data_IF_847123743335
#
_entry.id   IF_847123743335
#
_cell.length_a   1.000
_cell.length_b   1.000
_cell.length_c   1.000
_cell.angle_alpha   90.00
_cell.angle_beta   90.00
_cell.angle_gamma   90.00
#
_symmetry.space_group_name_H-M   'P 1'
#
loop_
_entity.id
_entity.type
_entity.pdbx_description
1 polymer ?
#
# COMPACT_ATOMS: atom_id res chain seq x y z
N UNK A 1 17.28 7.56 0.68
CA UNK A 1 16.83 7.74 2.23
C UNK A 1 15.88 6.58 2.17
N UNK A 2 16.49 5.96 3.84
CA UNK A 2 15.51 5.01 4.00
C UNK A 2 13.99 5.48 4.41
N UNK A 3 13.06 4.89 4.30
CA UNK A 3 11.29 5.46 4.53
C UNK A 3 11.71 5.10 5.61
N UNK A 4 10.92 6.17 6.47
CA UNK A 4 10.20 6.58 7.49
C UNK A 4 8.80 6.58 7.48
N UNK A 5 8.39 6.03 8.94
CA UNK A 5 6.94 6.00 9.18
C UNK A 5 6.02 6.86 8.41
N UNK A 6 6.76 8.44 8.79
CA UNK A 6 6.22 9.56 7.93
C UNK A 6 5.68 9.74 6.32
N UNK A 7 6.67 9.29 5.42
CA UNK A 7 6.67 8.73 4.64
C UNK A 7 6.24 7.61 3.90
N UNK A 8 5.79 6.72 4.42
CA UNK A 8 4.92 5.54 4.35
C UNK A 8 3.19 5.59 4.21
N UNK A 9 3.23 6.22 5.74
CA UNK A 9 1.83 7.07 5.57
C UNK A 9 1.49 8.12 4.42
N UNK A 10 2.33 8.73 3.92
CA UNK A 10 2.54 10.25 3.15
C UNK A 10 1.97 9.34 1.73
N UNK A 11 2.67 7.80 1.18
CA UNK A 11 2.38 6.89 0.15
C UNK A 11 1.27 6.48 -0.17
N UNK A 12 1.08 5.72 1.53
CA UNK A 12 -0.63 5.48 1.66
C UNK A 12 -1.89 6.06 1.36
N UNK A 13 -1.25 7.50 1.76
CA UNK A 13 -2.35 8.78 1.47
C UNK A 13 -2.38 8.84 0.60
N UNK A 14 -1.54 8.99 -0.91
CA UNK A 14 -1.40 9.04 -1.84
C UNK A 14 -2.43 8.43 -2.52
N UNK A 15 -1.91 7.09 -2.06
CA UNK A 15 -2.79 5.97 -3.10
C UNK A 15 -4.17 5.60 -2.26
N UNK A 16 -4.62 6.17 -1.15
CA UNK A 16 -6.37 6.21 -0.97
C UNK A 16 -6.66 7.25 -1.71
N UNK A 17 -6.11 8.44 -1.96
CA UNK A 17 -6.82 9.29 -2.86
C UNK A 17 -7.22 8.99 -3.99
N UNK A 18 -5.97 8.45 -4.72
CA UNK A 18 -6.20 7.88 -5.77
C UNK A 18 -6.93 6.54 -6.43
N UNK A 19 -7.44 5.71 -5.35
CA UNK A 19 -8.37 5.06 -5.04
C UNK A 19 -9.77 5.45 -5.09
N UNK A 20 -9.99 6.73 -4.20
CA UNK A 20 -11.39 7.38 -4.47
C UNK A 20 -11.62 8.08 -5.84
N UNK A 21 -10.34 8.51 -6.19
CA UNK A 21 -10.54 9.27 -7.33
C UNK A 21 -11.28 8.20 -8.45
N UNK A 22 -10.33 7.03 -8.52
CA UNK A 22 -11.04 6.14 -9.26
C UNK A 22 -12.32 5.86 -9.25
N UNK A 23 -12.74 5.32 -8.42
CA UNK A 23 -14.26 5.24 -7.67
C UNK A 23 -14.96 6.18 -7.54
N UNK A 24 -14.57 7.05 -7.43
CA UNK A 24 -15.82 8.48 -8.08
C UNK A 24 -15.85 8.55 -9.36
N UNK A 25 -14.92 8.31 -9.87
CA UNK A 25 -15.54 8.79 -11.55
C UNK A 25 -15.81 7.69 -12.40
N UNK A 26 -15.89 5.99 -11.61
CA UNK A 26 -17.24 5.50 -11.60
C UNK A 26 -18.65 5.72 -11.38
N UNK A 27 -18.79 6.77 -11.03
CA UNK A 27 -20.38 7.00 -10.54
C UNK A 27 -20.44 7.06 -11.41
N UNK A 28 -21.81 6.43 -11.47
CA UNK A 28 -23.18 6.40 -12.72
C UNK A 28 -22.69 6.13 -14.03
N UNK A 29 -21.47 5.27 -13.62
CA UNK A 29 -20.79 4.72 -15.01
C UNK A 29 -20.10 3.34 -14.72
N UNK A 30 -20.05 2.27 -15.21
CA UNK A 30 -18.99 1.15 -15.11
C UNK A 30 -17.43 1.76 -15.01
N UNK A 31 -16.55 1.23 -14.48
CA UNK A 31 -15.05 1.58 -15.00
C UNK A 31 -14.54 0.90 -16.20
N UNK A 32 -13.89 1.85 -16.85
CA UNK A 32 -12.88 1.13 -17.89
C UNK A 32 -12.38 0.27 -17.68
N UNK A 33 -11.54 -0.43 -18.70
CA UNK A 33 -10.61 -1.43 -18.28
C UNK A 33 -9.14 -1.06 -17.85
N UNK A 34 -8.57 0.40 -18.15
CA UNK A 34 -7.77 0.58 -17.85
C UNK A 34 -8.00 1.73 -16.33
N UNK A 35 -9.18 1.99 -16.17
CA UNK A 35 -9.87 2.05 -14.59
C UNK A 35 -9.29 1.14 -13.48
N UNK A 36 -9.83 -0.07 -13.92
CA UNK A 36 -9.84 -1.13 -13.25
C UNK A 36 -8.55 -1.72 -12.91
N UNK A 37 -7.48 -2.04 -14.03
CA UNK A 37 -6.62 -2.03 -13.85
C UNK A 37 -5.62 -1.31 -12.99
N UNK A 38 -5.88 -0.10 -13.22
CA UNK A 38 -5.31 1.36 -12.20
C UNK A 38 -5.81 0.94 -10.52
N UNK A 39 -7.07 0.90 -10.27
CA UNK A 39 -7.46 0.47 -9.33
C UNK A 39 -6.86 -0.96 -8.94
N UNK A 40 -6.95 -1.88 -9.08
CA UNK A 40 -6.15 -3.46 -9.00
C UNK A 40 -4.76 -2.98 -8.77
N UNK A 41 -3.71 -2.12 -9.01
CA UNK A 41 -2.63 -1.72 -9.35
C UNK A 41 -2.09 -1.13 -7.73
N UNK A 42 -3.42 -0.05 -7.36
CA UNK A 42 -3.44 1.04 -6.04
C UNK A 42 -2.76 -0.05 -5.04
N UNK A 43 -4.51 -1.38 -5.43
CA UNK A 43 -4.77 -2.10 -4.26
C UNK A 43 -3.69 -2.63 -3.67
N UNK A 44 -2.71 -3.03 -4.70
CA UNK A 44 -1.72 -4.38 -4.74
C UNK A 44 -0.62 -3.11 -4.07
N UNK A 45 -0.22 -2.05 -4.11
CA UNK A 45 0.57 -1.37 -3.54
C UNK A 45 0.09 -0.78 -2.25
N UNK A 46 -1.00 -0.12 -1.82
CA UNK A 46 -1.30 -0.37 -0.28
C UNK A 46 -0.98 -1.62 0.79
N UNK A 47 -0.93 -2.59 -0.03
CA UNK A 47 -1.19 -4.31 0.82
C UNK A 47 0.34 -3.92 0.86
N UNK A 48 1.32 -3.42 0.15
CA UNK A 48 2.54 -3.51 0.24
C UNK A 48 2.88 -2.24 1.32
N UNK A 49 2.36 -1.15 0.91
CA UNK A 49 2.84 -0.54 2.20
C UNK A 49 2.18 -0.70 3.57
N UNK A 50 1.42 -1.44 3.43
CA UNK A 50 0.63 -1.76 4.72
C UNK A 50 1.32 -2.75 5.53
N UNK A 51 1.85 -3.43 4.68
CA UNK A 51 2.64 -4.89 5.28
C UNK A 51 4.02 -3.77 5.60
N UNK A 52 4.84 -3.11 5.18
CA UNK A 52 5.72 -2.12 4.90
C UNK A 52 5.76 -1.86 6.49
N UNK A 53 4.36 -1.06 6.51
CA UNK A 53 4.36 -0.05 8.02
C UNK A 53 4.23 -1.08 8.75
N UNK A 54 3.73 -2.16 9.44
CA UNK A 54 3.55 -3.68 10.09
C UNK A 54 4.75 -4.03 10.15
N UNK A 55 6.17 -4.48 9.11
CA UNK A 55 7.54 -4.64 9.65
C UNK A 55 7.82 -3.61 10.48
N UNK A 56 8.07 -2.46 10.20
CA UNK A 56 8.61 -1.62 10.94
C UNK A 56 7.93 -0.97 12.35
N UNK A 57 6.86 -1.19 12.37
CA UNK A 57 5.97 -1.17 14.01
C UNK A 57 6.82 -2.70 14.86
N UNK A 58 6.95 -3.67 14.31
CA UNK A 58 7.26 -5.00 14.86
C UNK A 58 8.52 -4.58 15.04
N UNK A 59 9.37 -3.73 13.85
CA UNK A 59 10.87 -4.11 14.72
C UNK A 59 10.69 -3.44 16.08
N UNK A 60 10.78 -1.64 15.53
CA UNK A 60 10.30 -0.89 16.69
C UNK A 60 10.35 -1.54 18.33
N UNK A 61 9.15 -2.63 18.18
CA UNK A 61 8.54 -3.28 19.30
C UNK A 61 9.60 -4.10 20.03
N UNK A 62 10.67 -4.55 19.13
CA UNK A 62 11.42 -5.60 19.63
C UNK A 62 12.91 -5.15 19.57
N UNK A 63 12.99 -3.64 19.46
CA UNK A 63 14.24 -2.87 19.73
C UNK A 63 15.44 -2.88 18.34
N UNK A 64 14.26 -3.61 17.39
CA UNK A 64 15.27 -3.97 15.97
C UNK A 64 15.09 -2.18 14.86
N UNK A 65 16.17 -2.30 14.52
CA UNK A 65 16.62 -1.18 13.58
C UNK A 65 14.95 -1.57 12.36
N UNK A 66 14.08 -0.42 12.50
CA UNK A 66 12.73 -0.12 11.67
C UNK A 66 13.42 0.04 10.17
N UNK A 67 14.23 0.38 9.88
CA UNK A 67 14.91 1.12 8.36
C UNK A 67 15.58 -0.43 7.80
N UNK A 68 15.55 -1.28 8.64
CA UNK A 68 15.62 -3.03 7.85
C UNK A 68 14.79 -3.18 7.27
N UNK A 69 13.41 -2.48 7.71
CA UNK A 69 12.00 -3.12 6.99
C UNK A 69 12.41 -2.64 5.13
N UNK A 70 11.56 -3.56 4.59
CA UNK A 70 11.69 -3.11 3.16
C UNK A 70 10.23 -3.71 2.17
N UNK A 71 10.03 -3.43 1.62
CA UNK A 71 8.61 -3.85 0.45
C UNK A 71 8.79 -5.32 0.06
N UNK A 72 7.38 -5.78 0.50
CA UNK A 72 7.89 -7.44 -0.28
C UNK A 72 6.52 -7.47 -1.02
N UNK A 73 7.44 -8.49 -2.21
CA UNK A 73 6.44 -8.98 -3.57
C UNK A 73 5.09 -9.06 -3.14
N UNK A 74 3.98 -8.95 -4.37
CA UNK A 74 2.44 -9.04 -3.78
C UNK A 74 2.12 -10.39 -3.13
N UNK A 75 2.96 -11.52 -4.22
CA UNK A 75 2.91 -12.74 -3.60
C UNK A 75 3.14 -13.25 -2.24
N UNK A 76 3.94 -12.34 -1.60
CA UNK A 76 4.50 -12.79 -0.51
C UNK A 76 3.12 -12.45 1.00
N UNK A 77 2.83 -10.76 0.22
CA UNK A 77 2.02 -9.75 0.79
C UNK A 77 0.42 -10.58 0.75
N UNK A 78 -0.14 -11.29 0.03
CA UNK A 78 -1.17 -12.35 -0.16
C UNK A 78 -1.22 -13.35 0.82
N UNK A 79 -0.59 -13.76 0.67
CA UNK A 79 -0.14 -15.16 1.29
C UNK A 79 -0.04 -14.92 2.61
N UNK A 80 0.70 -14.16 3.06
CA UNK A 80 0.52 -13.31 4.79
C UNK A 80 -1.21 -12.90 5.12
N UNK A 81 -1.57 -12.23 3.83
CA UNK A 81 -3.42 -11.90 4.58
C UNK A 81 -3.84 -13.01 4.54
N UNK A 82 -3.57 -14.11 3.66
CA UNK A 82 -4.65 -15.64 3.68
C UNK A 82 -5.10 -15.83 5.35
#
# INVERSE_FOLDING_TARGET
MPMDDKAVLAHIEELVAEEHRLLDSGEGRPLDEAEHKRLQAVNVQLDQYYDLLRQRRAREEFDQDPSSAHIRSQETVEDYLQ
#
